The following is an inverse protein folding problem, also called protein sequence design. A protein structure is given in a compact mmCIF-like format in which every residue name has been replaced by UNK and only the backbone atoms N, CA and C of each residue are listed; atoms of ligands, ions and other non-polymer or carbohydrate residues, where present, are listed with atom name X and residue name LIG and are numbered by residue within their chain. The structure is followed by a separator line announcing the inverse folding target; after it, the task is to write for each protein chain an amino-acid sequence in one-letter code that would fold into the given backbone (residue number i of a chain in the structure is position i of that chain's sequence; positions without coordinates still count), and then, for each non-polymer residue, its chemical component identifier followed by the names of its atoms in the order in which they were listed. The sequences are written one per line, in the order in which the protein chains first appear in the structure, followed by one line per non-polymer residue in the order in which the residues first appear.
data_IF_763254181896
#
_entry.id   IF_763254181896
#
_cell.length_a   1.000
_cell.length_b   1.000
_cell.length_c   1.000
_cell.angle_alpha   90.00
_cell.angle_beta   90.00
_cell.angle_gamma   90.00
#
_symmetry.space_group_name_H-M   'P 1'
#
loop_
_entity.id
_entity.type
_entity.pdbx_description
1 polymer ?
#
# COMPACT_ATOMS: atom_id res chain seq x y z
N UNK A 1 -12.37 5.47 12.84
CA UNK A 1 -12.55 3.81 13.60
C UNK A 1 -12.09 3.00 12.81
N UNK A 2 -12.30 1.97 13.57
CA UNK A 2 -11.81 0.13 12.88
C UNK A 2 -12.81 0.47 11.42
N UNK A 3 -13.54 0.71 10.87
CA UNK A 3 -15.00 0.65 10.30
C UNK A 3 -13.69 1.50 9.13
N UNK A 4 -13.50 2.88 9.22
CA UNK A 4 -13.03 3.91 8.32
C UNK A 4 -11.51 3.42 8.06
N UNK A 5 -11.01 2.20 8.73
CA UNK A 5 -9.24 2.69 9.00
C UNK A 5 -9.53 1.04 7.55
N UNK A 6 -10.62 0.39 7.85
CA UNK A 6 -10.85 -0.75 7.03
C UNK A 6 -11.14 -0.50 5.58
N UNK A 7 -12.30 0.41 5.20
CA UNK A 7 -12.54 0.85 4.30
C UNK A 7 -11.52 1.53 3.38
N UNK A 8 -10.57 2.69 3.62
CA UNK A 8 -9.33 3.15 3.50
C UNK A 8 -8.42 1.59 2.72
N UNK A 9 -8.11 0.88 3.32
CA UNK A 9 -7.17 0.10 3.46
C UNK A 9 -7.80 -1.12 2.48
N UNK A 10 -8.93 -1.07 2.09
CA UNK A 10 -9.67 -1.95 1.06
C UNK A 10 -9.78 -1.27 -0.53
N UNK A 11 -10.14 0.27 0.10
CA UNK A 11 -10.12 1.11 -0.94
C UNK A 11 -8.48 1.10 -2.05
N UNK A 12 -7.40 1.17 -1.37
CA UNK A 12 -6.29 1.43 -1.52
C UNK A 12 -6.11 -0.35 -2.60
N UNK A 13 -5.83 -0.84 -1.69
CA UNK A 13 -5.60 -2.39 -2.32
C UNK A 13 -6.81 -3.30 -3.55
N UNK A 14 -7.90 -2.18 -3.71
CA UNK A 14 -8.86 -2.25 -4.66
C UNK A 14 -8.43 -1.55 -5.35
N UNK A 15 -7.57 -0.57 -6.16
CA UNK A 15 -7.57 0.50 -6.61
C UNK A 15 -6.46 -0.21 -7.98
N UNK A 16 -6.71 -0.27 -9.53
CA UNK A 16 -6.09 -1.31 -10.46
C UNK A 16 -4.76 0.07 -10.34
N UNK A 17 -4.82 1.34 -10.59
CA UNK A 17 -3.72 2.13 -10.34
C UNK A 17 -3.06 1.32 -9.38
N UNK A 18 -3.42 1.67 -8.22
CA UNK A 18 -2.27 0.97 -7.47
C UNK A 18 -1.61 -0.22 -7.41
N UNK A 19 -2.01 -1.16 -8.18
CA UNK A 19 -1.86 -2.49 -8.13
C UNK A 19 -0.79 -2.47 -9.47
N UNK A 20 -1.47 -1.65 -10.53
CA UNK A 20 -0.40 -1.21 -11.33
C UNK A 20 0.75 -0.52 -10.79
N UNK A 21 0.82 0.25 -10.12
CA UNK A 21 2.18 1.06 -9.32
C UNK A 21 3.15 -0.09 -8.71
N UNK A 22 2.92 -1.02 -8.01
CA UNK A 22 3.32 -2.50 -7.37
C UNK A 22 3.71 -3.20 -8.61
N UNK A 23 3.15 -3.64 -9.67
CA UNK A 23 3.68 -4.41 -11.02
C UNK A 23 4.75 -3.43 -11.34
N UNK A 24 5.01 -2.35 -12.07
CA UNK A 24 5.80 -1.25 -12.37
C UNK A 24 7.01 -1.03 -11.86
N UNK A 25 6.98 -1.48 -10.49
CA UNK A 25 7.50 -0.65 -9.30
C UNK A 25 7.89 0.43 -9.33
N UNK A 26 6.43 1.42 -9.48
CA UNK A 26 6.82 2.94 -9.31
C UNK A 26 6.02 3.11 -8.52
N UNK A 27 6.87 3.93 -7.45
CA UNK A 27 6.69 4.39 -5.75
C UNK A 27 5.50 5.83 -6.18
N UNK A 28 4.36 5.90 -6.99
CA UNK A 28 3.65 6.57 -7.35
C UNK A 28 2.24 6.72 -6.41
N UNK A 29 3.24 7.56 -4.82
CA UNK A 29 2.27 7.69 -3.99
C UNK A 29 0.87 8.37 -4.42
N UNK A 30 0.90 9.27 -5.24
CA UNK A 30 -0.55 10.14 -5.52
C UNK A 30 -1.68 9.37 -5.78
N UNK A 31 -1.43 7.90 -6.68
CA UNK A 31 -2.55 6.92 -6.61
C UNK A 31 -2.79 6.54 -5.29
N UNK A 32 -2.17 5.72 -3.91
CA UNK A 32 -2.43 5.80 -2.86
C UNK A 32 -3.55 6.87 -2.42
N UNK A 33 -3.37 8.03 -2.26
CA UNK A 33 -3.80 8.91 -1.68
C UNK A 33 -5.64 9.17 -2.65
N UNK A 34 -5.34 9.17 -3.91
CA UNK A 34 -6.33 9.39 -4.78
C UNK A 34 -7.59 8.22 -4.22
N UNK A 35 -6.88 6.71 -3.96
CA UNK A 35 -7.51 6.07 -3.94
C UNK A 35 -8.27 5.87 -2.62
N UNK A 36 -7.57 6.66 -1.70
CA UNK A 36 -8.16 7.03 -0.18
C UNK A 36 -9.05 7.92 -0.40
N UNK A 37 -8.63 8.93 -0.96
CA UNK A 37 -9.64 10.12 -1.66
C UNK A 37 -11.36 9.76 -2.24
N UNK A 38 -11.16 8.36 -2.86
CA UNK A 38 -12.58 8.16 -3.48
C UNK A 38 -13.25 6.60 -2.65
N UNK A 39 -12.56 6.70 -0.98
CA UNK A 39 -13.13 5.63 -0.68
C UNK A 39 -14.31 5.69 -0.13
N UNK A 40 -14.90 7.03 0.20
CA UNK A 40 -16.03 7.29 0.57
C UNK A 40 -15.63 7.28 2.45
N UNK A 41 -14.46 7.56 2.81
CA UNK A 41 -13.97 7.44 4.44
C UNK A 41 -13.73 8.98 4.63
N UNK A 42 -13.91 9.22 5.68
CA UNK A 42 -13.75 10.55 6.10
C UNK A 42 -12.42 10.63 7.02
N UNK A 43 -11.41 11.24 6.09
CA UNK A 43 -9.87 11.40 6.85
C UNK A 43 -9.53 12.87 6.27
N UNK A 44 -8.16 13.35 7.02
CA UNK A 44 -7.67 14.70 6.68
C UNK A 44 -6.44 14.53 5.80
N UNK A 45 -5.89 14.97 4.69
CA UNK A 45 -4.71 14.65 3.74
C UNK A 45 -3.36 15.45 4.90
N UNK A 46 -3.66 16.49 5.84
CA UNK A 46 -3.14 17.07 6.17
C UNK A 46 -2.60 16.18 7.76
N UNK A 47 -3.29 15.38 8.19
CA UNK A 47 -2.78 14.64 9.17
C UNK A 47 -2.60 13.14 8.95
N UNK A 48 -2.49 13.03 7.64
CA UNK A 48 -2.12 11.56 6.67
C UNK A 48 -0.36 11.51 6.99
N UNK A 49 0.25 10.19 7.07
CA UNK A 49 1.30 10.01 6.41
C UNK A 49 1.30 8.54 5.51
N UNK A 50 2.15 8.27 4.77
CA UNK A 50 2.51 7.21 3.72
C UNK A 50 3.91 6.94 3.68
N UNK A 51 3.86 5.39 3.65
CA UNK A 51 5.13 4.98 3.73
C UNK A 51 5.23 4.27 2.84
N UNK A 52 5.92 3.55 2.09
CA UNK A 52 6.20 2.28 1.60
C UNK A 52 7.53 1.58 2.31
N UNK A 53 6.72 -0.05 2.65
CA UNK A 53 7.79 -0.78 3.64
C UNK A 53 7.81 -2.25 2.92
N UNK A 54 8.78 -2.81 3.29
CA UNK A 54 8.96 -4.36 3.13
C UNK A 54 9.72 -4.70 3.86
N UNK A 55 9.98 -6.20 4.72
CA UNK A 55 10.96 -6.71 5.38
C UNK A 55 11.86 -7.64 4.48
N UNK A 56 12.97 -7.59 4.81
CA UNK A 56 13.97 -8.08 3.85
C UNK A 56 13.59 -9.91 4.32
N UNK A 57 13.47 -10.90 3.79
CA UNK A 57 13.28 -12.47 3.92
C UNK A 57 11.98 -12.79 4.45
N UNK A 58 11.22 -11.65 4.31
CA UNK A 58 9.52 -12.17 5.04
C UNK A 58 8.99 -13.06 4.14
N UNK A 59 8.19 -14.60 5.14
CA UNK A 59 8.28 -15.36 4.27
C UNK A 59 6.62 -15.63 4.55
N UNK A 60 6.33 -15.78 2.75
CA UNK A 60 4.72 -15.71 2.61
C UNK A 60 4.02 -16.85 3.58
N UNK A 61 3.01 -15.76 4.50
CA UNK A 61 2.72 -16.12 5.50
C UNK A 61 3.35 -16.13 6.72
N UNK A 62 4.27 -15.59 7.55
CA UNK A 62 4.90 -15.36 8.29
C UNK A 62 3.96 -14.85 9.42
N UNK A 63 4.54 -14.16 10.90
CA UNK A 63 3.68 -14.02 11.86
C UNK A 63 3.89 -12.47 11.93
N UNK A 64 2.27 -11.85 11.57
CA UNK A 64 2.15 -10.56 11.83
C UNK A 64 2.24 -9.97 13.36
N UNK A 65 2.47 -9.33 13.55
CA UNK A 65 2.48 -8.39 14.73
C UNK A 65 1.13 -7.65 14.79
N UNK A 66 0.38 -7.25 15.85
CA UNK A 66 -0.88 -6.89 15.96
C UNK A 66 -1.67 -6.01 15.15
N UNK A 67 -0.70 -5.35 14.39
CA UNK A 67 -1.36 -4.64 13.01
C UNK A 67 -1.44 -4.90 11.43
N UNK A 68 -0.59 -6.13 11.57
CA UNK A 68 -0.28 -7.03 10.16
C UNK A 68 0.86 -6.77 9.61
N UNK A 69 1.73 -6.17 10.13
CA UNK A 69 3.30 -6.30 9.68
C UNK A 69 4.10 -7.26 10.18
N UNK A 70 5.00 -7.59 9.11
CA UNK A 70 5.79 -8.54 9.19
C UNK A 70 6.88 -8.57 10.45
N UNK A 71 7.18 -9.70 11.13
CA UNK A 71 8.68 -9.43 12.33
C UNK A 71 9.77 -9.62 11.09
N UNK A 72 10.44 -8.49 11.38
CA UNK A 72 12.14 -8.17 10.85
C UNK A 72 13.17 -6.65 10.76
N UNK A 73 13.61 -6.74 10.44
CA UNK A 73 14.29 -5.36 9.89
C UNK A 73 13.10 -5.11 8.95
N UNK A 74 12.57 -4.10 9.05
CA UNK A 74 11.64 -3.04 8.06
C UNK A 74 12.62 -1.93 7.44
N UNK A 75 12.45 -2.68 5.80
CA UNK A 75 13.30 -1.05 5.06
C UNK A 75 12.09 -0.35 4.76
N UNK A 76 12.10 0.79 5.15
CA UNK A 76 11.05 1.77 4.82
C UNK A 76 11.18 3.39 3.79
N UNK A 77 10.45 3.52 3.40
CA UNK A 77 10.40 4.88 2.53
C UNK A 77 9.46 5.69 2.76
N UNK A 78 9.21 7.12 3.58
CA UNK A 78 8.31 7.86 3.99
C UNK A 78 7.98 8.84 2.59
N UNK A 79 7.30 8.71 1.70
CA UNK A 79 6.48 9.12 0.43
C UNK A 79 5.39 10.51 0.55
N UNK A 80 4.95 10.65 1.69
CA UNK A 80 3.65 11.62 2.01
C UNK A 80 3.55 12.23 3.04
N UNK A 81 3.37 13.59 3.96
CA UNK A 81 4.10 13.34 5.27
C UNK A 81 2.86 14.88 5.23
N UNK A 82 1.90 14.69 6.37
CA UNK A 82 1.08 15.88 6.72
C UNK A 82 0.21 17.05 5.58
N UNK A 83 -0.05 16.01 4.55
CA UNK A 83 -0.68 16.99 3.53
C UNK A 83 0.47 17.73 2.34
N UNK A 84 2.12 16.86 2.65
CA UNK A 84 3.31 17.27 1.76
C UNK A 84 3.93 16.41 1.48
N UNK A 85 3.91 16.24 -0.36
CA UNK A 85 4.71 15.29 -0.69
C UNK A 85 6.17 15.30 -0.14
N UNK A 86 6.84 14.49 -0.03
CA UNK A 86 8.35 14.29 0.19
C UNK A 86 8.73 13.97 -0.83
N UNK A 87 10.29 14.77 -1.40
CA UNK A 87 11.23 14.37 -1.92
C UNK A 87 11.75 12.79 -1.21
N UNK A 88 11.82 11.50 -1.73
CA UNK A 88 12.42 10.91 -1.55
C UNK A 88 13.52 10.16 -2.07
N UNK A 89 14.15 8.89 -1.74
CA UNK A 89 15.04 8.22 -2.28
C UNK A 89 14.48 7.31 -3.43
N UNK A 90 14.25 7.72 -4.66
CA UNK A 90 13.24 6.70 -5.75
C UNK A 90 14.37 5.12 -6.06
N UNK A 91 15.64 4.62 -5.61
CA UNK A 91 16.58 3.75 -5.63
C UNK A 91 15.39 2.70 -4.61
N UNK A 92 15.99 3.55 -3.49
CA UNK A 92 15.31 3.12 -2.01
C UNK A 92 13.99 2.01 -2.04
N UNK A 93 13.10 3.27 -2.65
CA UNK A 93 11.87 2.78 -2.98
C UNK A 93 11.69 1.96 -4.31
N UNK A 94 11.98 1.89 -5.11
CA UNK A 94 12.25 0.48 -6.63
C UNK A 94 12.66 -0.16 -5.34
N UNK A 95 13.85 -1.02 -4.70
CA UNK A 95 13.90 -2.09 -3.84
C UNK A 95 13.31 -2.38 -2.93
N UNK A 96 12.39 -1.59 -2.27
CA UNK A 96 11.46 -1.85 -1.46
C UNK A 96 10.32 -2.66 -2.68
N UNK A 97 9.63 -1.67 -3.34
CA UNK A 97 9.17 -2.44 -4.24
C UNK A 97 9.23 -3.77 -5.72
N UNK A 98 10.31 -4.05 -5.16
CA UNK A 98 11.15 -4.99 -5.93
C UNK A 98 11.04 -6.35 -4.93
N UNK A 99 10.76 -6.40 -3.58
CA UNK A 99 10.45 -7.44 -2.99
C UNK A 99 9.06 -7.64 -3.19
N UNK A 100 9.13 -9.07 -2.56
CA UNK A 100 8.07 -10.28 -2.93
C UNK A 100 6.78 -9.99 -2.19
N UNK A 101 7.14 -9.18 -0.63
CA UNK A 101 5.90 -8.64 0.14
C UNK A 101 6.08 -7.21 0.24
N UNK A 102 4.81 -6.36 -0.36
CA UNK A 102 5.36 -4.79 0.41
C UNK A 102 4.21 -4.20 0.59
N UNK A 103 4.48 -3.29 1.71
CA UNK A 103 2.92 -2.95 2.87
C UNK A 103 3.21 -1.71 2.27
N UNK A 104 1.79 -1.05 2.46
CA UNK A 104 1.67 0.70 2.50
C UNK A 104 0.94 0.92 4.18
N UNK A 105 1.98 1.33 4.28
CA UNK A 105 1.46 2.27 5.58
C UNK A 105 1.31 3.26 5.94
N UNK A 106 0.00 3.40 6.14
CA UNK A 106 -1.06 4.82 6.17
C UNK A 106 -1.15 5.27 7.29
N UNK A 107 -0.83 6.19 8.09
CA UNK A 107 -1.14 6.80 9.71
C UNK A 107 -1.93 7.90 9.28
N UNK A 108 -2.98 7.90 10.15
CA UNK A 108 -4.13 8.72 10.05
C UNK A 108 -3.85 9.26 11.52
N UNK A 109 -3.86 10.42 12.13
CA UNK A 109 -3.29 10.79 13.49
C UNK A 109 -5.02 11.71 14.24
N UNK A 110 -5.76 11.04 13.94
CA UNK A 110 -7.31 11.10 14.26
C UNK A 110 -7.91 9.95 15.01
N UNK A 111 -7.01 9.03 15.29
CA UNK A 111 -7.61 7.92 16.38
C UNK A 111 -6.37 6.72 16.73
N UNK A 112 -6.90 5.65 17.44
CA UNK A 112 -6.18 4.25 17.67
C UNK A 112 -6.02 3.35 16.93
N UNK A 113 -7.55 3.38 16.11
CA UNK A 113 -7.95 2.50 15.36
C UNK A 113 -7.12 1.85 14.12
N UNK A 114 -7.33 1.25 13.90
CA UNK A 114 -6.21 0.38 12.30
C UNK A 114 -6.85 -0.81 11.98
N UNK A 115 -6.82 -0.90 10.56
CA UNK A 115 -7.41 -2.25 9.63
C UNK A 115 -6.44 -1.94 8.44
N UNK A 116 -6.66 -3.56 8.25
CA UNK A 116 -5.55 -3.99 7.19
C UNK A 116 -6.23 -4.72 6.17
N UNK A 117 -5.68 -4.43 4.58
CA UNK A 117 -6.16 -5.26 3.94
C UNK A 117 -5.25 -6.14 2.94
N UNK A 118 -5.74 -6.91 2.37
CA UNK A 118 -4.70 -7.89 1.52
C UNK A 118 -5.15 -7.58 0.01
N UNK A 119 -3.75 -7.36 -1.12
CA UNK A 119 -3.93 -7.51 -2.62
C UNK A 119 -2.90 -7.78 -3.19
N UNK A 120 -2.69 -8.09 -4.57
CA UNK A 120 -1.95 -8.87 -4.98
C UNK A 120 -1.81 -7.30 -5.87
N UNK A 121 -0.16 -7.33 -7.11
CA UNK A 121 -0.33 -6.76 -8.22
C UNK A 121 -1.81 -6.79 -9.39
N UNK A 122 -1.43 -5.93 -10.49
CA UNK A 122 -2.63 -6.30 -11.67
C UNK A 122 -1.57 -6.06 -12.69
N UNK A 123 -1.32 -7.76 -13.04
CA UNK A 123 -0.11 -8.10 -13.87
C UNK A 123 -0.69 -8.26 -15.47
N UNK A 124 -0.09 -8.32 -16.80
CA UNK A 124 -0.29 -8.62 -17.71
C UNK A 124 -0.95 -10.03 -17.79
N UNK A 125 -0.38 -10.78 -17.26
CA UNK A 125 -1.11 -12.43 -17.17
C UNK A 125 -2.05 -12.74 -16.65
N UNK A 126 -2.53 -11.33 -15.62
CA UNK A 126 -4.11 -11.67 -15.13
C UNK A 126 -4.81 -11.47 -15.99
N UNK A 127 -4.10 -9.99 -17.05
CA UNK A 127 -5.47 -10.51 -18.13
C UNK A 127 -5.65 -11.31 -19.27
N UNK A 128 -4.38 -11.69 -19.65
CA UNK A 128 -4.08 -13.24 -20.86
C UNK A 128 -5.10 -14.16 -19.97
N UNK A 129 -4.74 -14.83 -18.87
CA UNK A 129 -5.37 -16.00 -18.39
C UNK A 129 -6.96 -15.46 -18.26
N UNK A 130 -7.17 -14.45 -18.11
CA UNK A 130 -8.89 -13.99 -17.57
C UNK A 130 -9.43 -13.33 -18.67
N UNK A 131 -8.86 -13.19 -20.09
CA UNK A 131 -9.32 -12.58 -21.39
C UNK A 131 -9.30 -13.67 -22.30
N UNK A 132 -8.59 -14.94 -21.61
CA UNK A 132 -8.63 -16.35 -22.97
C UNK A 132 -9.50 -17.70 -22.68
N UNK A 133 -10.59 -17.15 -21.59
CA UNK A 133 -11.60 -17.62 -21.08
C UNK A 133 -12.43 -18.04 -22.00
N UNK A 134 -12.49 -17.65 -22.87
CA UNK A 134 -13.76 -18.01 -23.81
C UNK A 134 -13.22 -17.69 -25.03
N UNK A 135 -12.29 -19.34 -26.15
CA UNK A 135 -12.02 -19.17 -26.82
C UNK A 135 -12.02 -20.79 -26.94
#
# INVERSE_FOLDING_TARGET
TVETARQLAKSVVSSSLVKAMFYGRDANFGRILCAMGYSGANFSPEKTVISLCSVKGAQRHGATDVLGLPEGTEDSVMVFDHGVPLAFDEDKAKEILSQDEVTVRVVLEDGTACGTAWGCDLTYDYVKINGDYRT
#
